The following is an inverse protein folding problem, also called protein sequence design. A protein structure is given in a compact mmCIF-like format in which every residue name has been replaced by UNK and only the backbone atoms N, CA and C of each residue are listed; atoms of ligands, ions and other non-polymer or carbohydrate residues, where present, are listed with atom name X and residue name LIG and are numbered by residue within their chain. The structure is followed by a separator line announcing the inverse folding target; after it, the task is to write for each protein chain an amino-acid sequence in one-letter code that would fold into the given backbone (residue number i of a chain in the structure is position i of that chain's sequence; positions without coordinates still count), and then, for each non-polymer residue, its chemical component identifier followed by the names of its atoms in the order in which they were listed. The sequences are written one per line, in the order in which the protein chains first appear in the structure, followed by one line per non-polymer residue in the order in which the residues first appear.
data_IF_062010473850
#
_entry.id   IF_062010473850
#
_cell.length_a   1.000
_cell.length_b   1.000
_cell.length_c   1.000
_cell.angle_alpha   90.00
_cell.angle_beta   90.00
_cell.angle_gamma   90.00
#
_symmetry.space_group_name_H-M   'P 1'
#
loop_
_entity.id
_entity.type
_entity.pdbx_description
1 polymer ?
#
# COMPACT_ATOMS: atom_id res chain seq x y z
N UNK A 1 9.15 29.07 6.71
CA UNK A 1 8.63 28.77 8.27
C UNK A 1 8.07 27.47 7.90
N UNK A 2 6.99 27.43 6.96
CA UNK A 2 6.62 25.43 6.94
C UNK A 2 7.46 24.43 6.58
N UNK A 3 8.74 24.98 6.25
CA UNK A 3 9.55 23.65 5.71
C UNK A 3 10.32 23.56 6.49
N UNK A 4 10.87 24.53 7.73
CA UNK A 4 11.88 24.04 8.83
C UNK A 4 11.25 23.50 10.03
N UNK A 5 9.53 23.83 10.14
CA UNK A 5 8.93 23.46 11.04
C UNK A 5 8.76 21.82 10.83
N UNK A 6 8.65 21.61 9.56
CA UNK A 6 8.43 19.87 9.34
C UNK A 6 9.80 19.35 9.34
N UNK A 7 11.01 19.58 8.87
CA UNK A 7 12.38 19.03 9.31
C UNK A 7 12.44 18.78 11.13
N UNK A 8 11.77 20.35 11.93
CA UNK A 8 11.96 19.77 13.24
C UNK A 8 10.57 18.79 13.60
N UNK A 9 9.56 18.29 12.90
CA UNK A 9 8.61 17.16 13.58
C UNK A 9 9.13 16.01 13.31
N UNK A 10 9.73 16.06 12.23
CA UNK A 10 10.14 14.95 11.30
C UNK A 10 10.94 14.26 12.00
N UNK A 11 12.36 14.76 12.85
CA UNK A 11 13.67 14.73 13.51
C UNK A 11 12.96 14.64 14.83
N UNK A 12 11.60 15.19 15.22
CA UNK A 12 11.19 14.77 17.07
C UNK A 12 11.96 15.25 17.93
N UNK A 13 12.16 16.72 17.71
CA UNK A 13 12.69 17.90 18.14
C UNK A 13 11.50 18.35 19.27
N UNK A 14 11.10 18.36 19.98
CA UNK A 14 10.19 19.18 20.85
C UNK A 14 10.14 20.34 20.86
N UNK A 15 11.07 21.28 20.64
CA UNK A 15 11.19 22.51 21.09
C UNK A 15 11.92 23.40 19.97
N UNK A 16 11.53 23.12 18.83
CA UNK A 16 12.04 24.27 17.87
C UNK A 16 11.02 24.78 17.07
N UNK A 17 10.39 25.70 18.01
CA UNK A 17 9.02 26.97 17.51
C UNK A 17 9.99 27.91 17.50
N UNK A 18 11.22 28.00 16.93
CA UNK A 18 11.84 29.30 16.84
C UNK A 18 11.11 29.85 15.72
N UNK A 19 10.95 31.29 15.94
CA UNK A 19 10.97 32.16 14.43
C UNK A 19 12.15 32.80 14.00
N UNK A 20 12.53 31.82 13.30
CA UNK A 20 14.03 32.65 12.53
C UNK A 20 13.60 33.56 11.96
N UNK A 21 14.72 34.92 11.99
CA UNK A 21 14.49 35.91 11.14
C UNK A 21 14.70 35.42 10.00
N UNK A 22 14.11 37.26 9.21
CA UNK A 22 13.98 36.90 7.99
C UNK A 22 14.58 36.79 7.21
N UNK A 23 16.10 37.67 7.63
CA UNK A 23 16.97 37.69 6.99
C UNK A 23 17.85 36.44 6.83
N UNK A 24 18.16 35.42 7.61
CA UNK A 24 18.69 34.55 8.14
C UNK A 24 18.15 33.39 6.88
N UNK A 25 16.80 33.57 6.83
CA UNK A 25 16.02 32.15 6.25
C UNK A 25 16.51 32.44 4.62
N UNK A 26 16.04 34.33 4.72
CA UNK A 26 16.68 34.43 2.90
C UNK A 26 17.66 34.04 2.67
N UNK A 27 18.61 34.29 3.39
CA UNK A 27 20.03 34.01 2.84
C UNK A 27 19.97 32.40 2.94
N UNK A 28 19.62 31.51 3.80
CA UNK A 28 18.89 30.22 3.38
C UNK A 28 18.69 29.96 1.72
N UNK A 29 17.33 30.37 1.83
CA UNK A 29 16.57 29.78 0.36
C UNK A 29 17.21 30.83 -0.57
N UNK A 30 18.16 31.80 -0.39
CA UNK A 30 19.04 32.13 -1.64
C UNK A 30 20.39 31.06 -2.04
N UNK A 31 20.71 30.04 -1.10
CA UNK A 31 21.70 29.44 -0.58
C UNK A 31 23.04 30.03 -0.38
N UNK A 32 23.22 30.90 -0.11
CA UNK A 32 23.84 31.98 0.58
C UNK A 32 24.56 30.92 2.17
N UNK A 33 24.20 30.29 2.88
CA UNK A 33 24.25 29.48 3.62
C UNK A 33 23.60 28.69 3.79
N UNK A 34 24.68 27.70 4.73
CA UNK A 34 24.06 26.18 5.16
C UNK A 34 23.02 26.14 6.21
N UNK A 35 22.63 25.01 6.42
CA UNK A 35 21.51 24.81 7.58
C UNK A 35 22.60 25.02 8.83
N UNK A 36 23.53 24.42 8.47
CA UNK A 36 24.45 24.15 9.90
C UNK A 36 24.79 25.70 10.53
N UNK A 37 25.26 26.80 9.12
CA UNK A 37 25.68 27.81 9.41
C UNK A 37 24.31 28.33 10.43
N UNK A 38 22.98 28.82 9.69
CA UNK A 38 21.60 28.83 10.01
C UNK A 38 21.83 28.57 12.05
N UNK A 39 21.94 27.27 11.74
CA UNK A 39 21.64 26.94 13.62
C UNK A 39 22.98 27.44 14.23
N UNK A 40 24.38 27.31 13.88
CA UNK A 40 25.29 28.07 14.03
C UNK A 40 25.22 29.86 14.99
N UNK A 41 24.57 30.78 13.88
CA UNK A 41 23.91 31.77 14.28
C UNK A 41 23.14 32.07 14.95
N UNK A 42 22.08 31.10 15.57
CA UNK A 42 21.23 31.15 16.41
C UNK A 42 21.72 30.71 17.76
N UNK A 43 23.07 30.55 18.02
CA UNK A 43 23.98 30.20 19.10
C UNK A 43 23.17 28.42 19.63
N UNK A 44 21.98 27.79 18.64
CA UNK A 44 22.06 26.27 18.54
C UNK A 44 23.36 25.13 18.33
N UNK A 45 24.00 24.71 19.44
CA UNK A 45 24.74 23.59 19.27
C UNK A 45 24.00 22.48 18.79
N UNK A 46 24.19 21.78 17.64
CA UNK A 46 23.61 20.43 17.37
C UNK A 46 25.15 19.05 18.16
N UNK A 47 24.60 18.53 18.77
CA UNK A 47 25.19 17.79 19.23
C UNK A 47 25.39 16.58 18.04
N UNK A 48 26.28 16.66 17.39
CA UNK A 48 26.74 15.82 16.08
C UNK A 48 26.65 14.34 16.35
N UNK A 49 27.63 13.65 17.79
CA UNK A 49 27.56 12.80 18.33
C UNK A 49 26.06 11.95 18.48
N UNK A 50 25.35 12.88 19.09
CA UNK A 50 23.83 12.58 18.99
C UNK A 50 23.06 12.06 18.15
N UNK A 51 23.36 13.24 17.42
CA UNK A 51 22.81 13.42 15.60
C UNK A 51 23.23 11.99 14.69
N UNK A 52 24.27 11.68 14.87
CA UNK A 52 25.41 10.61 14.30
C UNK A 52 24.64 8.88 14.85
N UNK A 53 24.64 9.04 16.10
CA UNK A 53 23.94 7.61 17.01
C UNK A 53 22.50 7.38 16.63
N UNK A 54 21.63 8.58 16.63
CA UNK A 54 19.95 8.69 16.12
C UNK A 54 20.23 7.69 14.47
N UNK A 55 21.13 8.42 13.63
CA UNK A 55 21.09 7.96 12.09
C UNK A 55 21.66 6.52 12.20
N UNK A 56 22.53 5.95 13.10
CA UNK A 56 22.82 4.72 13.06
C UNK A 56 21.86 3.56 13.68
N UNK A 57 21.36 4.30 15.29
CA UNK A 57 20.20 3.35 15.53
C UNK A 57 18.94 3.29 14.42
N UNK A 58 18.41 4.53 13.59
CA UNK A 58 17.62 4.29 12.52
C UNK A 58 17.97 3.81 11.41
N UNK A 59 19.02 2.99 11.26
CA UNK A 59 19.72 1.93 10.21
C UNK A 59 19.72 0.69 10.17
N UNK A 60 19.02 0.40 12.40
CA UNK A 60 19.07 -0.83 12.86
C UNK A 60 17.76 -0.94 13.04
N UNK A 61 17.16 -0.06 12.67
CA UNK A 61 15.22 0.01 13.06
C UNK A 61 14.70 -1.37 11.93
N UNK A 62 14.71 -2.85 12.77
CA UNK A 62 14.03 -4.00 12.01
C UNK A 62 12.56 -2.99 12.13
N UNK A 63 12.02 -3.56 11.13
CA UNK A 63 10.43 -2.97 10.73
C UNK A 63 9.49 -4.11 11.64
N UNK A 64 9.08 -3.37 12.81
CA UNK A 64 8.10 -3.77 13.79
C UNK A 64 7.28 -4.03 13.56
N UNK A 65 6.82 -4.11 12.01
CA UNK A 65 5.39 -4.60 11.55
C UNK A 65 5.67 -5.73 10.38
N UNK A 66 6.52 -6.56 11.16
CA UNK A 66 6.86 -8.32 10.32
C UNK A 66 5.64 -8.73 11.62
N UNK A 67 5.41 -9.65 11.01
CA UNK A 67 4.52 -10.64 12.15
C UNK A 67 3.00 -10.31 12.48
N UNK A 68 2.99 -8.69 12.23
CA UNK A 68 1.69 -8.19 12.56
C UNK A 68 0.44 -8.38 11.92
N UNK A 69 -0.40 -8.65 12.53
CA UNK A 69 -1.69 -9.28 11.81
C UNK A 69 -2.64 -8.27 12.13
N UNK A 70 -3.13 -7.62 11.27
CA UNK A 70 -4.37 -6.58 11.17
C UNK A 70 -5.80 -7.52 10.36
N UNK A 71 -6.65 -7.39 11.20
CA UNK A 71 -7.85 -7.98 11.19
C UNK A 71 -8.78 -6.46 10.68
N UNK A 72 -9.36 -7.15 9.55
CA UNK A 72 -10.18 -6.14 8.77
C UNK A 72 -11.39 -6.61 8.03
N UNK A 73 -12.88 -5.91 8.92
CA UNK A 73 -13.74 -6.59 8.38
C UNK A 73 -14.76 -5.56 7.23
N UNK A 74 -14.43 -5.95 6.33
CA UNK A 74 -15.44 -5.40 4.98
C UNK A 74 -16.79 -5.67 5.07
N UNK A 75 -18.02 -4.47 4.86
CA UNK A 75 -19.51 -5.51 4.63
C UNK A 75 -19.60 -4.83 3.22
N UNK A 76 -19.82 -5.64 2.56
CA UNK A 76 -20.06 -5.90 0.79
C UNK A 76 -21.90 -6.03 0.77
N UNK A 77 -21.90 -4.59 -0.04
CA UNK A 77 -23.17 -4.42 -1.19
C UNK A 77 -22.99 -4.67 -2.28
N UNK A 78 -23.34 -5.75 -2.94
CA UNK A 78 -23.43 -5.98 -4.56
C UNK A 78 -24.88 -6.12 -4.64
N UNK A 79 -25.35 -5.12 -5.60
CA UNK A 79 -26.65 -4.89 -6.65
C UNK A 79 -26.14 -4.74 -7.65
N UNK A 80 -27.21 -5.80 -9.11
CA UNK A 80 -27.07 -5.71 -10.14
C UNK A 80 -28.54 -5.73 -10.29
N UNK A 81 -29.02 -5.15 -11.25
CA UNK A 81 -30.17 -4.88 -12.78
C UNK A 81 -29.77 -5.77 -13.67
N UNK A 82 -30.40 -7.03 -13.31
CA UNK A 82 -29.91 -8.26 -14.39
C UNK A 82 -31.00 -8.37 -15.51
N UNK A 83 -32.40 -8.10 -15.43
CA UNK A 83 -33.73 -8.54 -16.75
C UNK A 83 -34.77 -8.15 -15.90
N UNK A 84 -35.25 -8.02 -17.11
CA UNK A 84 -37.08 -7.69 -17.11
C UNK A 84 -38.00 -9.03 -15.57
N UNK A 85 -37.48 -9.95 -15.66
CA UNK A 85 -38.29 -10.82 -14.25
C UNK A 85 -37.70 -10.67 -13.64
N UNK A 86 -36.37 -10.30 -13.15
CA UNK A 86 -35.86 -9.82 -11.86
C UNK A 86 -35.02 -8.23 -11.53
N UNK A 87 -35.75 -7.41 -11.44
CA UNK A 87 -35.62 -5.79 -11.66
C UNK A 87 -34.15 -5.71 -10.86
N UNK A 88 -34.20 -6.32 -9.32
CA UNK A 88 -32.59 -6.12 -9.05
C UNK A 88 -33.05 -7.63 -8.11
N UNK A 89 -31.31 -7.87 -8.55
CA UNK A 89 -30.37 -8.70 -7.97
C UNK A 89 -29.57 -8.14 -6.91
N UNK A 90 -29.27 -8.69 -5.85
CA UNK A 90 -28.66 -8.05 -4.47
C UNK A 90 -27.57 -9.80 -3.95
N UNK A 91 -26.52 -8.77 -3.16
CA UNK A 91 -25.86 -9.55 -2.50
C UNK A 91 -25.58 -8.96 -1.10
N UNK A 92 -25.19 -9.17 -0.26
CA UNK A 92 -24.84 -8.47 1.27
C UNK A 92 -24.13 -9.59 1.75
N UNK A 93 -22.72 -9.23 1.96
CA UNK A 93 -22.05 -10.37 2.53
C UNK A 93 -21.36 -9.54 3.58
N UNK A 94 -20.59 -10.40 4.62
CA UNK A 94 -19.72 -10.04 5.55
C UNK A 94 -17.99 -10.25 5.01
N UNK A 95 -17.15 -9.66 4.57
CA UNK A 95 -16.48 -10.32 4.26
C UNK A 95 -14.59 -9.71 5.06
N UNK A 96 -14.61 -10.74 6.03
CA UNK A 96 -13.24 -10.51 7.17
C UNK A 96 -12.06 -10.94 6.45
N UNK A 97 -10.90 -10.46 6.85
CA UNK A 97 -10.08 -10.04 5.94
C UNK A 97 -8.79 -10.37 6.99
N UNK A 98 -7.65 -11.05 6.76
CA UNK A 98 -6.58 -10.82 7.85
C UNK A 98 -5.70 -10.35 6.60
N UNK A 99 -4.68 -9.32 6.90
CA UNK A 99 -3.58 -8.90 6.65
C UNK A 99 -2.04 -9.16 7.90
N UNK A 100 -1.34 -9.75 7.30
CA UNK A 100 0.22 -9.71 7.63
C UNK A 100 1.23 -9.36 7.20
N UNK A 101 1.97 -9.00 7.59
CA UNK A 101 3.30 -8.79 7.18
C UNK A 101 4.53 -10.10 7.85
N UNK A 102 5.15 -10.60 6.57
CA UNK A 102 5.80 -11.74 6.70
C UNK A 102 7.36 -11.21 7.19
N UNK A 103 7.47 -10.54 6.21
CA UNK A 103 9.10 -10.33 6.16
C UNK A 103 9.50 -8.78 4.88
N UNK A 104 10.45 -7.79 5.18
CA UNK A 104 10.41 -7.00 4.42
C UNK A 104 9.96 -6.74 3.20
N UNK A 105 8.54 -6.16 2.85
CA UNK A 105 8.45 -6.10 1.90
C UNK A 105 6.93 -7.26 1.74
N UNK A 106 7.03 -8.63 2.11
CA UNK A 106 6.15 -9.36 1.99
C UNK A 106 5.26 -9.13 2.61
N UNK A 107 4.09 -9.28 2.12
CA UNK A 107 2.56 -9.11 2.73
C UNK A 107 1.78 -10.66 2.41
N UNK A 108 0.93 -10.84 3.31
CA UNK A 108 -0.25 -11.78 3.05
C UNK A 108 -1.75 -12.04 3.70
N UNK A 109 -2.45 -11.88 2.14
CA UNK A 109 -4.11 -11.20 2.58
C UNK A 109 -4.46 -12.47 2.77
N UNK A 110 -5.52 -13.26 3.10
CA UNK A 110 -6.53 -13.56 3.72
C UNK A 110 -7.72 -13.17 3.62
N UNK A 111 -8.84 -13.18 2.80
CA UNK A 111 -10.26 -12.71 2.76
C UNK A 111 -11.38 -13.99 2.94
N UNK A 112 -12.21 -14.11 3.97
CA UNK A 112 -13.55 -15.33 3.69
C UNK A 112 -14.50 -14.47 3.73
N UNK A 113 -15.26 -14.85 2.73
CA UNK A 113 -16.86 -13.88 2.19
C UNK A 113 -17.89 -14.89 2.65
N UNK A 114 -18.78 -14.17 3.84
CA UNK A 114 -19.91 -14.43 4.71
C UNK A 114 -21.41 -13.99 3.68
N UNK A 115 -21.66 -14.49 3.35
CA UNK A 115 -23.32 -14.18 2.55
C UNK A 115 -24.00 -14.12 3.93
N UNK A 116 -25.03 -12.84 3.90
CA UNK A 116 -25.85 -12.74 4.82
C UNK A 116 -26.84 -12.87 4.36
N UNK A 117 -26.98 -12.32 2.83
CA UNK A 117 -28.52 -12.20 2.26
C UNK A 117 -28.24 -12.22 0.92
N UNK A 118 -28.77 -12.87 0.62
CA UNK A 118 -28.61 -12.58 -1.25
C UNK A 118 -29.92 -13.77 -1.86
N UNK A 119 -29.92 -12.79 -3.24
CA UNK A 119 -31.25 -13.46 -4.13
C UNK A 119 -30.28 -13.89 -5.36
N UNK A 120 -29.06 -13.39 -5.65
CA UNK A 120 -28.53 -14.02 -6.76
C UNK A 120 -27.82 -15.92 -6.53
N UNK A 121 -27.93 -17.07 -7.60
CA UNK A 121 -28.29 -18.09 -7.53
C UNK A 121 -26.80 -18.58 -7.70
N UNK A 122 -26.69 -19.98 -6.65
CA UNK A 122 -24.93 -20.27 -6.74
C UNK A 122 -24.07 -20.30 -5.90
N UNK A 123 -23.17 -19.97 -6.23
CA UNK A 123 -22.03 -19.50 -5.53
C UNK A 123 -22.08 -18.55 -3.97
N UNK A 124 -22.67 -17.59 -4.44
CA UNK A 124 -22.93 -16.33 -4.01
C UNK A 124 -23.49 -16.69 -2.78
N UNK A 125 -24.39 -17.42 -2.72
CA UNK A 125 -24.92 -18.12 -1.13
C UNK A 125 -24.14 -18.84 -0.16
N UNK A 126 -23.01 -19.25 -0.85
CA UNK A 126 -22.19 -20.09 -0.11
C UNK A 126 -20.98 -19.55 0.64
N UNK A 127 -20.78 -19.99 1.42
CA UNK A 127 -19.08 -19.40 2.24
C UNK A 127 -18.24 -19.60 1.65
N UNK A 128 -17.40 -18.52 0.90
CA UNK A 128 -16.38 -19.06 -0.22
C UNK A 128 -14.89 -17.84 0.11
N UNK A 129 -14.14 -18.02 -0.48
CA UNK A 129 -12.63 -17.74 -0.11
C UNK A 129 -12.99 -16.39 -1.11
N UNK A 130 -12.54 -15.29 -0.52
CA UNK A 130 -12.46 -13.76 -1.40
C UNK A 130 -10.97 -13.52 -1.74
N UNK A 131 -10.42 -12.29 -1.37
CA UNK A 131 -8.80 -12.02 -1.88
C UNK A 131 -8.13 -12.83 -0.75
N UNK A 132 -7.05 -13.36 -1.39
CA UNK A 132 -6.29 -14.47 -1.08
C UNK A 132 -4.86 -14.19 -1.92
N UNK A 133 -4.15 -13.36 -1.61
CA UNK A 133 -2.99 -13.05 -2.15
C UNK A 133 -1.64 -12.82 -1.50
N UNK A 134 -0.45 -13.35 -1.35
CA UNK A 134 0.55 -13.42 -1.30
C UNK A 134 1.60 -12.71 -2.19
N UNK A 135 2.32 -11.03 -1.85
CA UNK A 135 2.82 -10.10 -2.80
C UNK A 135 3.99 -10.06 -2.13
N UNK A 136 5.36 -9.47 -2.83
CA UNK A 136 6.47 -8.95 -2.69
C UNK A 136 6.75 -7.67 -3.27
N UNK A 137 7.25 -6.70 -2.30
CA UNK A 137 7.24 -5.48 -2.86
C UNK A 137 8.78 -5.49 -2.91
N UNK A 138 9.27 -5.22 -3.99
CA UNK A 138 10.88 -4.77 -3.67
C UNK A 138 10.94 -3.14 -4.11
N UNK A 139 12.21 -2.21 -3.84
CA UNK A 139 12.16 -1.30 -4.17
C UNK A 139 13.54 -1.36 -4.56
N UNK A 140 13.86 -0.72 -5.87
CA UNK A 140 15.03 -0.83 -7.04
C UNK A 140 15.51 0.71 -6.49
N UNK A 141 16.60 0.62 -7.15
CA UNK A 141 17.66 1.53 -7.02
C UNK A 141 16.68 2.96 -7.89
N UNK A 142 17.11 4.45 -7.92
CA UNK A 142 16.04 5.40 -8.99
C UNK A 142 14.75 5.58 -8.83
N UNK A 143 14.01 5.64 -7.95
CA UNK A 143 13.07 5.85 -7.43
C UNK A 143 11.95 4.39 -8.63
N UNK A 144 12.67 3.48 -8.59
CA UNK A 144 11.80 2.00 -8.99
C UNK A 144 11.27 1.82 -8.26
N UNK A 145 10.18 0.90 -8.19
CA UNK A 145 9.64 -0.20 -7.09
C UNK A 145 8.46 -1.03 -8.18
N UNK A 146 8.61 -2.35 -7.90
CA UNK A 146 7.91 -3.23 -8.18
C UNK A 146 7.42 -4.42 -7.01
N UNK A 147 5.92 -4.53 -7.23
CA UNK A 147 5.67 -5.53 -6.74
C UNK A 147 5.57 -6.71 -7.68
N UNK A 148 5.25 -8.00 -7.00
CA UNK A 148 4.54 -9.18 -7.77
C UNK A 148 3.65 -9.77 -6.62
N UNK A 149 2.80 -9.94 -6.77
CA UNK A 149 1.66 -10.31 -6.26
C UNK A 149 1.15 -11.90 -6.99
N UNK A 150 0.60 -12.87 -5.95
CA UNK A 150 0.08 -14.25 -6.95
C UNK A 150 -1.37 -14.84 -5.51
N UNK A 151 -2.01 -14.81 -6.41
CA UNK A 151 -3.25 -15.75 -5.25
C UNK A 151 -4.54 -15.76 -5.67
N UNK A 152 -5.85 -15.81 -5.09
CA UNK A 152 -6.69 -15.04 -5.69
C UNK A 152 -7.14 -13.89 -6.06
N UNK A 153 -7.11 -13.30 -6.69
CA UNK A 153 -7.62 -11.93 -6.67
C UNK A 153 -9.25 -11.43 -6.15
N UNK A 154 -9.82 -12.25 -6.56
CA UNK A 154 -11.32 -12.25 -6.58
C UNK A 154 -11.93 -13.57 -6.18
N UNK A 155 -13.42 -13.67 -6.13
CA UNK A 155 -13.35 -15.26 -5.47
C UNK A 155 -14.10 -15.86 -6.77
N UNK A 156 -13.44 -15.64 -7.77
CA UNK A 156 -13.74 -16.70 -9.21
C UNK A 156 -11.86 -16.02 -9.88
N UNK A 157 -10.76 -15.28 -9.48
CA UNK A 157 -10.01 -14.80 -10.28
C UNK A 157 -8.59 -15.30 -9.42
N UNK A 158 -8.02 -16.28 -9.92
CA UNK A 158 -6.66 -16.69 -9.71
C UNK A 158 -5.40 -16.55 -10.62
N UNK A 159 -4.19 -15.81 -10.11
CA UNK A 159 -3.55 -15.76 -11.28
C UNK A 159 -1.92 -15.04 -10.34
N UNK A 160 -1.27 -14.36 -11.24
CA UNK A 160 0.16 -13.39 -10.71
C UNK A 160 -0.06 -12.20 -11.76
N UNK A 161 0.56 -11.13 -10.83
CA UNK A 161 0.68 -9.75 -11.91
C UNK A 161 2.29 -9.60 -11.18
N UNK A 162 2.44 -8.42 -12.17
CA UNK A 162 3.41 -7.92 -11.75
C UNK A 162 3.22 -6.17 -11.91
N UNK A 163 3.56 -5.37 -10.82
CA UNK A 163 3.60 -4.20 -10.76
C UNK A 163 4.88 -3.51 -10.48
N UNK A 164 5.07 -2.49 -11.62
CA UNK A 164 6.27 -1.49 -11.84
C UNK A 164 5.78 -0.27 -11.55
N UNK A 165 6.13 0.63 -10.54
CA UNK A 165 5.82 2.04 -10.56
C UNK A 165 7.40 2.83 -10.75
N UNK A 166 7.85 4.13 -11.63
CA UNK A 166 8.45 4.82 -11.45
C UNK A 166 8.23 6.24 -10.96
N UNK A 167 9.22 6.89 -9.80
CA UNK A 167 8.58 8.04 -9.71
C UNK A 167 9.66 9.14 -9.79
N UNK A 168 9.49 9.97 -10.62
CA UNK A 168 10.81 10.79 -10.75
C UNK A 168 11.23 11.98 -9.73
N UNK A 169 12.48 11.95 -9.56
CA UNK A 169 12.55 13.03 -8.22
C UNK A 169 12.03 14.13 -7.32
N UNK A 170 11.29 14.89 -8.36
CA UNK A 170 11.15 16.22 -7.96
C UNK A 170 9.24 15.58 -7.61
N UNK A 171 9.02 14.55 -8.11
CA UNK A 171 7.26 13.87 -7.44
C UNK A 171 6.36 14.41 -8.35
N UNK A 172 6.68 14.98 -9.77
CA UNK A 172 6.06 15.56 -10.54
C UNK A 172 4.98 14.41 -11.88
N UNK A 173 6.06 13.41 -11.88
CA UNK A 173 5.54 12.60 -12.62
C UNK A 173 5.64 10.80 -12.12
N UNK A 174 4.85 9.94 -12.44
CA UNK A 174 4.68 8.88 -11.73
C UNK A 174 4.06 7.76 -12.75
N UNK A 175 5.28 7.19 -13.07
CA UNK A 175 4.69 6.47 -14.16
C UNK A 175 4.52 4.56 -13.54
N UNK A 176 3.29 4.01 -14.18
CA UNK A 176 3.42 2.72 -13.70
C UNK A 176 2.73 1.63 -14.70
N UNK A 177 3.18 0.69 -14.45
CA UNK A 177 3.14 -0.14 -15.87
C UNK A 177 2.74 -1.52 -14.79
N UNK A 178 1.20 -2.33 -15.21
CA UNK A 178 0.83 -3.30 -14.60
C UNK A 178 1.05 -4.41 -15.60
N UNK A 179 1.34 -6.13 -15.18
CA UNK A 179 0.78 -6.90 -16.08
C UNK A 179 0.54 -7.89 -15.26
N UNK A 180 -0.69 -8.69 -16.25
CA UNK A 180 -0.73 -9.80 -15.36
C UNK A 180 -1.31 -10.98 -15.72
N UNK A 181 -1.40 -11.94 -15.45
CA UNK A 181 -2.44 -13.51 -16.19
C UNK A 181 -3.32 -14.22 -15.33
N UNK A 182 -4.63 -13.88 -15.10
CA UNK A 182 -5.53 -14.83 -14.65
C UNK A 182 -6.47 -15.71 -15.25
N UNK A 183 -6.47 -16.67 -14.60
CA UNK A 183 -7.25 -18.08 -14.63
C UNK A 183 -8.71 -17.88 -14.01
N UNK A 184 -10.10 -17.75 -14.71
CA UNK A 184 -11.35 -18.16 -13.71
C UNK A 184 -11.17 -19.65 -13.02
N UNK A 185 -11.02 -19.53 -11.87
CA UNK A 185 -11.16 -20.13 -10.15
C UNK A 185 -12.32 -20.26 -9.77
N UNK A 186 -13.33 -20.67 -9.02
CA UNK A 186 -14.53 -21.17 -8.36
C UNK A 186 -14.83 -22.32 -8.09
N UNK A 187 -15.41 -22.23 -6.59
CA UNK A 187 -15.99 -23.18 -6.15
C UNK A 187 -16.81 -24.02 -6.20
N UNK A 188 -16.79 -25.14 -6.79
CA UNK A 188 -18.09 -26.26 -7.37
C UNK A 188 -18.55 -26.78 -6.36
N UNK A 189 -19.84 -26.78 -6.65
CA UNK A 189 -20.37 -27.92 -5.36
C UNK A 189 -20.36 -29.16 -5.61
N UNK A 190 -20.04 -29.86 -4.79
CA UNK A 190 -19.32 -31.12 -4.92
C UNK A 190 -18.12 -31.49 -5.59
N UNK A 191 -17.69 -30.62 -6.08
CA UNK A 191 -16.18 -31.02 -7.17
C UNK A 191 -15.00 -30.13 -6.46
N UNK A 192 -15.19 -29.30 -5.51
CA UNK A 192 -14.22 -28.70 -4.74
C UNK A 192 -13.52 -27.22 -5.74
N UNK A 193 -12.53 -27.03 -5.51
CA UNK A 193 -11.93 -25.74 -6.05
C UNK A 193 -11.60 -25.89 -7.83
N UNK A 194 -12.60 -25.21 -8.80
CA UNK A 194 -12.30 -25.62 -9.76
C UNK A 194 -11.06 -24.68 -10.71
N UNK A 195 -11.00 -24.60 -11.07
CA UNK A 195 -9.72 -23.86 -12.01
C UNK A 195 -9.49 -23.67 -13.48
N UNK A 196 -9.99 -23.17 -14.17
CA UNK A 196 -9.96 -23.04 -15.84
C UNK A 196 -8.70 -23.10 -16.30
N UNK A 197 -8.42 -23.61 -17.40
CA UNK A 197 -7.13 -23.69 -18.27
C UNK A 197 -6.72 -22.93 -19.32
N UNK A 198 -7.98 -21.81 -19.43
CA UNK A 198 -7.80 -20.89 -19.88
C UNK A 198 -7.14 -19.57 -19.51
N UNK A 199 -5.89 -18.89 -19.98
CA UNK A 199 -5.59 -17.69 -18.89
C UNK A 199 -6.03 -16.49 -19.85
N UNK A 200 -6.19 -15.49 -19.11
CA UNK A 200 -6.38 -14.38 -19.88
C UNK A 200 -5.07 -13.14 -19.20
N UNK A 201 -4.69 -12.85 -20.04
CA UNK A 201 -3.32 -11.68 -19.86
C UNK A 201 -4.23 -9.94 -20.09
N UNK A 202 -3.44 -9.64 -18.84
CA UNK A 202 -3.75 -8.23 -18.39
C UNK A 202 -3.04 -7.28 -18.86
N UNK A 203 -2.76 -6.45 -19.43
CA UNK A 203 -1.69 -5.16 -19.35
C UNK A 203 -1.98 -3.79 -19.60
N UNK A 204 -1.85 -3.10 -18.41
CA UNK A 204 -2.02 -1.48 -17.93
C UNK A 204 -0.83 -0.30 -17.56
N UNK A 205 -1.26 0.76 -18.81
CA UNK A 205 0.04 1.79 -18.27
C UNK A 205 -0.83 2.82 -17.53
N UNK A 206 0.03 3.38 -16.69
CA UNK A 206 -0.62 4.76 -15.89
C UNK A 206 0.47 5.84 -16.14
N UNK A 207 -0.10 7.30 -16.64
CA UNK A 207 1.33 8.25 -16.16
C UNK A 207 0.38 9.07 -15.17
N UNK A 208 0.64 9.73 -14.06
CA UNK A 208 -0.27 11.09 -13.70
C UNK A 208 1.03 11.65 -12.86
#
# INVERSE_FOLDING_TARGET
NKSLQLVALENQIPQLCISLPDTLLNDYREEKISLMQVYAEMGISIDTDHAMKAIENAKEIENPSAWKVDVIVYPELFLKNNSLNKLYTYAVNLSPAIEMGLWKGGKLTAQVVFPIAANLYGEYKKIHPGVMTLSQEVRFRNNLFGRITAGNFTHNRMGAQLDMKFRTDNGRLELGALVGASVYSAIVDGEGWYVSTTPRVNAFLKAS
#
